data_IF_975107185206
#
_entry.id   IF_975107185206
#
_cell.length_a   1.000
_cell.length_b   1.000
_cell.length_c   1.000
_cell.angle_alpha   90.00
_cell.angle_beta   90.00
_cell.angle_gamma   90.00
#
_symmetry.space_group_name_H-M   'P 1'
#
loop_
_entity.id
_entity.type
_entity.pdbx_description
1 polymer ?
#
# COMPACT_ATOMS: atom_id res chain seq x y z
N UNK A 1 8.27 25.00 17.23
CA UNK A 1 8.41 24.68 16.00
C UNK A 1 7.80 26.20 15.54
N UNK A 2 8.41 26.81 14.78
CA UNK A 2 8.15 28.13 13.98
C UNK A 2 7.77 27.65 12.81
N UNK A 3 6.29 27.71 12.08
CA UNK A 3 5.70 28.02 11.10
C UNK A 3 6.70 28.93 9.80
N UNK A 4 7.36 28.14 8.59
CA UNK A 4 7.38 29.29 7.51
C UNK A 4 6.44 30.33 6.96
N UNK A 5 6.69 31.23 7.53
CA UNK A 5 6.43 32.69 7.39
C UNK A 5 6.24 32.34 5.33
N UNK A 6 5.01 31.92 4.84
CA UNK A 6 4.88 32.91 3.13
C UNK A 6 5.12 34.13 3.23
N UNK A 7 6.21 34.41 2.91
CA UNK A 7 6.46 35.91 2.26
C UNK A 7 5.87 36.13 0.59
N UNK A 8 4.53 36.82 1.19
CA UNK A 8 3.94 37.49 -0.05
C UNK A 8 4.79 39.21 -0.32
N UNK A 9 5.84 38.50 -0.62
CA UNK A 9 6.57 39.50 -1.46
C UNK A 9 5.98 40.36 -2.58
N UNK A 10 4.82 41.84 -2.62
CA UNK A 10 4.92 42.40 -3.58
C UNK A 10 6.04 43.34 -3.29
N UNK A 11 6.87 43.01 -4.20
CA UNK A 11 8.51 43.81 -3.99
C UNK A 11 7.77 45.31 -5.25
N UNK A 12 7.65 46.15 -4.86
CA UNK A 12 7.89 47.57 -5.73
C UNK A 12 8.88 47.65 -6.42
N UNK A 13 8.12 48.13 -7.50
CA UNK A 13 9.18 48.37 -8.29
C UNK A 13 10.01 49.86 -8.93
N UNK A 14 11.33 49.51 -8.04
CA UNK A 14 12.47 50.33 -8.64
C UNK A 14 13.36 49.28 -9.12
N UNK A 15 13.69 49.38 -10.11
CA UNK A 15 15.25 49.78 -10.97
C UNK A 15 16.29 48.78 -10.71
N UNK A 16 16.09 47.66 -10.27
CA UNK A 16 17.11 46.62 -10.56
C UNK A 16 17.00 46.16 -11.97
N UNK A 17 17.96 46.19 -13.07
CA UNK A 17 17.65 45.58 -13.89
C UNK A 17 18.39 44.06 -13.79
N UNK A 18 17.57 43.11 -14.02
CA UNK A 18 18.23 41.59 -14.07
C UNK A 18 18.82 41.24 -14.94
N UNK A 19 19.97 41.00 -15.07
CA UNK A 19 21.10 40.64 -15.90
C UNK A 19 20.52 39.77 -16.83
N UNK A 20 20.80 39.53 -17.64
CA UNK A 20 20.15 38.12 -18.79
C UNK A 20 20.87 37.07 -18.63
N UNK A 21 22.58 37.13 -17.67
CA UNK A 21 23.10 35.76 -16.98
C UNK A 21 22.16 35.27 -16.12
N UNK A 22 21.45 36.33 -15.04
CA UNK A 22 20.79 36.02 -13.85
C UNK A 22 19.40 35.10 -14.59
N UNK A 23 18.76 35.99 -15.23
CA UNK A 23 17.56 35.18 -16.13
C UNK A 23 17.83 33.52 -16.74
N UNK A 24 19.19 33.86 -17.13
CA UNK A 24 19.54 32.28 -17.87
C UNK A 24 19.25 31.60 -16.82
N UNK A 25 20.91 31.86 -15.38
CA UNK A 25 20.86 30.51 -14.56
C UNK A 25 19.27 29.89 -13.90
N UNK A 26 18.76 31.17 -14.16
CA UNK A 26 17.19 30.60 -13.37
C UNK A 26 16.47 29.90 -14.03
N UNK A 27 16.41 29.99 -15.21
CA UNK A 27 15.91 28.92 -16.40
C UNK A 27 16.25 27.88 -16.46
N UNK A 28 17.54 27.66 -16.32
CA UNK A 28 18.65 26.35 -16.12
C UNK A 28 18.12 25.15 -14.59
N UNK A 29 18.07 26.32 -13.69
CA UNK A 29 17.55 26.02 -12.41
C UNK A 29 16.12 24.90 -12.40
N UNK A 30 15.21 26.18 -13.15
CA UNK A 30 13.83 25.60 -13.14
C UNK A 30 13.93 24.64 -14.64
N UNK A 31 14.36 24.05 -15.41
CA UNK A 31 14.83 23.29 -15.67
C UNK A 31 14.46 21.94 -15.17
N UNK A 32 15.97 22.25 -14.63
CA UNK A 32 16.27 21.16 -13.27
C UNK A 32 15.23 20.65 -13.01
N UNK A 33 14.84 21.58 -12.11
CA UNK A 33 13.93 21.22 -11.05
C UNK A 33 12.28 20.64 -11.69
N UNK A 34 12.05 21.08 -12.96
CA UNK A 34 11.13 20.19 -13.57
C UNK A 34 11.29 18.62 -14.01
N UNK A 35 12.56 18.39 -14.21
CA UNK A 35 13.06 17.55 -14.79
C UNK A 35 13.15 16.36 -13.18
N UNK A 36 13.59 16.98 -12.35
CA UNK A 36 13.57 16.24 -10.77
C UNK A 36 12.19 15.95 -10.54
N UNK A 37 11.04 16.85 -10.90
CA UNK A 37 9.82 16.66 -10.37
C UNK A 37 8.98 15.12 -11.22
N UNK A 38 9.49 15.53 -12.56
CA UNK A 38 8.70 14.21 -13.58
C UNK A 38 9.33 13.10 -13.16
N UNK A 39 10.52 12.50 -12.51
CA UNK A 39 11.22 11.92 -12.07
C UNK A 39 9.91 11.27 -10.56
N UNK A 40 9.72 12.20 -9.85
CA UNK A 40 9.22 12.07 -8.57
C UNK A 40 7.81 11.68 -9.22
N UNK A 41 7.55 11.93 -10.07
CA UNK A 41 6.00 11.87 -10.43
C UNK A 41 5.83 10.53 -11.02
N UNK A 42 6.95 10.14 -11.83
CA UNK A 42 6.98 8.86 -12.28
C UNK A 42 7.20 7.58 -11.24
N UNK A 43 7.69 7.78 -10.69
CA UNK A 43 7.84 6.85 -8.96
C UNK A 43 6.60 7.12 -8.00
N UNK A 44 6.15 7.93 -7.91
CA UNK A 44 5.01 8.08 -6.92
C UNK A 44 3.76 7.64 -7.64
N UNK A 45 3.99 7.80 -9.13
CA UNK A 45 2.35 6.66 -9.96
C UNK A 45 2.93 5.32 -9.88
N UNK A 46 4.20 4.39 -10.24
CA UNK A 46 4.69 3.09 -10.03
C UNK A 46 4.32 3.06 -8.55
N UNK A 47 4.58 3.41 -6.98
CA UNK A 47 4.30 3.18 -5.79
C UNK A 47 2.59 3.03 -5.48
N UNK A 48 1.82 3.61 -6.56
CA UNK A 48 0.51 4.08 -6.85
C UNK A 48 -0.23 2.49 -7.10
N UNK A 49 0.39 2.32 -8.23
CA UNK A 49 -0.27 0.77 -9.13
C UNK A 49 0.32 -0.30 -8.16
N UNK A 50 1.51 0.24 -7.16
CA UNK A 50 1.99 -1.65 -6.93
C UNK A 50 0.42 -1.49 -5.44
N UNK A 51 0.48 -0.26 -4.82
CA UNK A 51 -0.47 -0.46 -3.46
C UNK A 51 -1.96 -0.74 -4.25
N UNK A 52 -2.07 -0.28 -5.32
CA UNK A 52 -3.58 -0.60 -6.07
C UNK A 52 -3.18 -2.07 -6.39
N UNK A 53 -2.60 -3.34 -6.55
CA UNK A 53 -2.54 -4.11 -6.97
C UNK A 53 -2.45 -4.96 -5.57
N UNK A 54 -1.51 -4.32 -4.55
CA UNK A 54 -1.84 -5.18 -3.30
C UNK A 54 -3.29 -5.14 -2.59
N UNK A 55 -3.65 -3.82 -2.40
CA UNK A 55 -4.92 -4.16 -2.52
C UNK A 55 -5.94 -4.44 -3.03
N UNK A 56 -6.05 -5.14 -4.08
CA UNK A 56 -7.04 -6.11 -4.95
C UNK A 56 -6.79 -7.09 -4.50
N UNK A 57 -5.85 -7.68 -4.41
CA UNK A 57 -5.44 -8.69 -3.85
C UNK A 57 -6.00 -9.49 -2.24
N UNK A 58 -5.99 -8.25 -1.73
CA UNK A 58 -6.34 -8.39 0.14
C UNK A 58 -8.07 -8.15 -0.63
N UNK A 59 -8.88 -7.22 -1.08
CA UNK A 59 -10.12 -7.41 -1.62
C UNK A 59 -10.39 -8.42 -1.72
N UNK A 60 -9.58 -9.31 -3.05
CA UNK A 60 -10.31 -10.56 -3.19
C UNK A 60 -10.10 -11.93 -2.28
N UNK A 61 -9.01 -11.57 -1.74
CA UNK A 61 -9.19 -12.64 -0.50
C UNK A 61 -10.34 -12.34 0.88
N UNK A 62 -10.65 -11.34 0.84
CA UNK A 62 -11.75 -10.65 1.88
C UNK A 62 -12.67 -11.50 0.79
N UNK A 63 -13.27 -11.29 -0.55
CA UNK A 63 -14.44 -11.78 -0.97
C UNK A 63 -14.53 -13.20 -0.96
N UNK A 64 -13.20 -13.66 -0.93
CA UNK A 64 -13.02 -15.60 -0.82
C UNK A 64 -13.42 -16.12 0.35
N UNK A 65 -13.10 -15.26 1.30
CA UNK A 65 -13.82 -15.63 3.10
C UNK A 65 -15.02 -15.16 3.09
N UNK A 66 -15.93 -14.39 2.22
CA UNK A 66 -17.34 -13.93 2.16
C UNK A 66 -18.20 -15.25 1.82
N UNK A 67 -17.15 -15.76 0.67
CA UNK A 67 -18.33 -16.59 -0.46
C UNK A 67 -17.98 -17.67 0.24
N UNK A 68 -17.58 -18.55 1.69
CA UNK A 68 -17.19 -19.68 2.00
C UNK A 68 -18.58 -20.69 2.05
N UNK A 69 -18.64 -21.79 1.57
CA UNK A 69 -19.91 -22.59 1.51
C UNK A 69 -20.10 -22.90 3.40
N UNK A 70 -21.36 -22.71 4.27
CA UNK A 70 -21.48 -23.19 5.04
C UNK A 70 -22.46 -24.42 5.43
N UNK A 71 -22.26 -25.06 6.49
CA UNK A 71 -23.51 -26.05 6.87
C UNK A 71 -24.67 -25.35 7.13
N UNK A 72 -25.39 -26.18 7.61
CA UNK A 72 -27.37 -25.65 8.00
C UNK A 72 -27.09 -24.98 9.45
N UNK A 73 -25.88 -24.93 10.47
CA UNK A 73 -25.97 -25.05 11.37
C UNK A 73 -24.87 -23.26 10.80
N UNK A 74 -24.24 -22.61 9.82
CA UNK A 74 -24.08 -21.32 9.44
C UNK A 74 -22.50 -21.24 9.57
N UNK A 75 -22.02 -22.97 10.32
CA UNK A 75 -20.54 -23.16 10.15
C UNK A 75 -19.73 -23.14 8.87
N UNK A 76 -18.74 -22.56 8.50
CA UNK A 76 -18.30 -22.83 7.71
C UNK A 76 -16.99 -24.22 7.27
N UNK A 77 -17.07 -25.28 6.28
CA UNK A 77 -16.43 -26.09 6.13
C UNK A 77 -14.66 -26.16 5.80
N UNK A 78 -13.99 -26.67 7.28
CA UNK A 78 -13.08 -26.50 7.28
C UNK A 78 -11.90 -26.30 6.07
N UNK A 79 -12.60 -27.79 5.12
CA UNK A 79 -11.63 -28.11 3.90
C UNK A 79 -11.56 -26.85 3.03
N UNK A 80 -13.08 -25.96 2.52
CA UNK A 80 -12.84 -25.12 2.02
C UNK A 80 -12.04 -23.98 2.45
N UNK A 81 -12.14 -23.43 3.91
CA UNK A 81 -11.22 -22.60 4.62
C UNK A 81 -9.66 -22.50 4.40
N UNK A 82 -9.26 -24.14 4.38
CA UNK A 82 -8.04 -24.75 4.30
C UNK A 82 -7.43 -24.66 2.93
N UNK A 83 -8.46 -24.41 1.94
CA UNK A 83 -8.35 -24.14 0.61
C UNK A 83 -7.92 -22.66 0.20
N UNK A 84 -8.85 -22.29 0.73
CA UNK A 84 -8.43 -20.54 0.55
C UNK A 84 -6.95 -20.00 1.47
N UNK A 85 -7.08 -20.86 2.82
CA UNK A 85 -5.76 -20.31 3.27
C UNK A 85 -4.93 -20.88 2.91
N UNK A 86 -4.52 -21.88 1.72
CA UNK A 86 -3.25 -22.54 1.05
C UNK A 86 -3.31 -21.40 -0.22
N UNK A 87 -3.80 -21.22 -1.14
CA UNK A 87 -4.11 -19.97 -2.10
C UNK A 87 -3.03 -19.05 -1.69
N UNK A 88 -3.71 -18.43 -0.12
CA UNK A 88 -2.92 -16.74 0.36
C UNK A 88 -1.48 -17.77 0.59
N UNK A 89 -1.43 -18.78 1.44
CA UNK A 89 -0.16 -18.82 1.66
C UNK A 89 0.94 -18.95 1.02
N UNK A 90 0.34 -19.78 -0.49
CA UNK A 90 1.70 -19.56 -1.26
C UNK A 90 1.60 -18.59 -2.33
N UNK A 91 0.83 -17.57 -2.47
CA UNK A 91 0.70 -16.23 -3.06
C UNK A 91 1.64 -15.06 -2.18
N UNK A 92 1.81 -15.11 -0.96
CA UNK A 92 2.42 -14.53 0.06
C UNK A 92 3.67 -15.51 0.62
N UNK A 93 3.97 -16.08 -0.17
CA UNK A 93 5.55 -16.81 -0.45
C UNK A 93 6.00 -17.31 -1.54
N UNK A 94 5.50 -16.86 -2.04
CA UNK A 94 6.09 -16.62 -3.94
C UNK A 94 6.93 -15.76 -4.02
N UNK A 95 8.22 -15.59 -3.46
CA UNK A 95 9.19 -14.83 -3.90
C UNK A 95 9.58 -14.21 -5.08
N UNK A 96 9.51 -15.02 -5.90
CA UNK A 96 9.33 -14.99 -7.61
C UNK A 96 8.24 -14.01 -7.79
N UNK A 97 6.77 -14.14 -7.42
CA UNK A 97 5.57 -13.61 -7.66
C UNK A 97 5.64 -11.85 -7.49
N UNK A 98 4.65 -11.50 -8.82
CA UNK A 98 4.27 -10.21 -8.46
C UNK A 98 4.07 -9.29 -7.46
N UNK A 99 3.20 -10.14 -6.28
CA UNK A 99 2.86 -9.31 -5.18
C UNK A 99 4.32 -9.04 -4.45
N UNK A 100 5.08 -10.21 -4.60
CA UNK A 100 5.90 -10.26 -3.30
C UNK A 100 7.16 -8.68 -4.54
N UNK A 101 7.81 -9.15 -5.64
CA UNK A 101 8.00 -7.48 -6.34
C UNK A 101 7.59 -6.54 -5.75
N UNK A 102 6.34 -6.27 -6.03
CA UNK A 102 5.89 -5.16 -5.69
C UNK A 102 5.81 -4.35 -4.20
N UNK A 103 5.17 -5.56 -2.74
CA UNK A 103 5.71 -5.01 -1.77
C UNK A 103 6.79 -4.76 -1.45
N UNK A 104 7.96 -5.46 -2.35
CA UNK A 104 9.19 -5.08 -1.89
C UNK A 104 9.82 -3.40 -2.39
N UNK A 105 9.06 -3.34 -3.60
CA UNK A 105 9.22 -1.78 -4.07
C UNK A 105 8.62 -0.68 -3.34
N UNK A 106 7.44 -1.30 -2.13
CA UNK A 106 7.34 -0.22 -1.29
C UNK A 106 7.53 0.07 -0.37
N UNK A 107 7.83 -1.46 0.54
CA UNK A 107 9.13 -1.41 1.45
C UNK A 107 10.32 -0.48 0.88
N UNK A 108 11.08 -0.25 0.05
CA UNK A 108 12.23 0.10 -0.53
C UNK A 108 12.12 1.35 -0.54
N UNK A 109 11.29 1.77 -0.95
CA UNK A 109 10.62 3.05 -1.73
C UNK A 109 9.85 4.31 0.16
N UNK A 110 9.76 3.27 1.22
CA UNK A 110 9.51 3.73 2.01
C UNK A 110 8.15 4.98 2.38
N UNK A 111 7.50 4.08 1.62
CA UNK A 111 5.92 4.90 1.28
C UNK A 111 5.16 4.39 2.64
N UNK A 112 5.06 6.18 2.78
CA UNK A 112 4.59 6.33 4.51
C UNK A 112 3.27 5.27 4.96
N UNK A 113 3.43 4.92 6.26
CA UNK A 113 2.29 3.71 6.49
C UNK A 113 2.22 1.91 6.26
N UNK A 114 3.30 2.05 4.78
CA UNK A 114 3.22 0.79 4.25
C UNK A 114 3.79 -0.60 5.28
N UNK A 115 4.57 0.15 6.43
CA UNK A 115 5.07 -0.58 7.27
C UNK A 115 3.82 -1.60 8.17
N UNK A 116 3.26 -0.94 8.46
CA UNK A 116 1.43 -1.62 8.84
C UNK A 116 1.21 -2.68 8.31
N UNK A 117 0.63 -2.05 6.77
CA UNK A 117 0.31 -3.01 5.90
C UNK A 117 1.30 -4.16 5.88
N UNK A 118 2.62 -4.39 5.89
CA UNK A 118 3.50 -5.46 5.78
C UNK A 118 3.55 -6.28 7.33
N UNK A 119 3.38 -5.93 8.26
CA UNK A 119 3.34 -6.07 9.11
C UNK A 119 1.63 -7.19 9.45
N UNK A 120 1.23 -6.59 9.06
CA UNK A 120 0.17 -7.23 9.25
C UNK A 120 -0.39 -8.33 7.96
N UNK A 121 0.19 -8.53 6.73
CA UNK A 121 0.55 -9.54 5.51
C UNK A 121 1.52 -10.60 6.67
N UNK A 122 2.51 -10.20 6.98
CA UNK A 122 3.33 -11.04 7.89
C UNK A 122 2.37 -12.06 9.05
N UNK A 123 1.48 -11.16 9.69
CA UNK A 123 0.83 -11.75 10.14
C UNK A 123 -0.66 -12.60 9.64
N UNK A 124 -1.05 -12.32 8.98
CA UNK A 124 -2.08 -13.32 7.97
C UNK A 124 -1.45 -14.42 7.45
N UNK A 125 -0.27 -14.10 6.76
CA UNK A 125 0.40 -15.39 6.59
C UNK A 125 0.87 -16.31 7.78
N UNK A 126 1.33 -16.24 9.06
CA UNK A 126 1.27 -16.80 9.88
C UNK A 126 -0.26 -17.01 10.67
N UNK A 127 -0.75 -16.67 10.21
CA UNK A 127 -2.63 -17.56 10.80
C UNK A 127 -2.85 -18.39 10.22
N UNK A 128 -2.69 -17.93 8.16
CA UNK A 128 -3.14 -18.82 7.77
C UNK A 128 -2.43 -20.04 7.45
N UNK A 129 -0.91 -19.74 7.54
CA UNK A 129 -0.34 -21.15 7.60
C UNK A 129 -0.49 -22.17 8.94
N UNK A 130 -1.07 -21.33 9.96
CA UNK A 130 -1.34 -22.12 11.42
C UNK A 130 -2.25 -23.28 11.16
N UNK A 131 -3.55 -22.97 10.25
CA UNK A 131 -4.49 -23.90 10.20
C UNK A 131 -4.43 -24.52 9.20
N UNK A 132 -3.66 -24.35 7.73
CA UNK A 132 -3.37 -25.53 7.31
C UNK A 132 -2.17 -27.13 7.58
N UNK A 133 -1.46 -26.52 8.40
CA UNK A 133 -1.14 -27.31 9.20
C UNK A 133 -1.78 -28.22 10.33
N UNK A 134 -2.66 -27.07 11.25
CA UNK A 134 -3.14 -27.46 12.44
C UNK A 134 -4.71 -27.70 12.45
N UNK A 135 -5.36 -28.61 12.25
CA UNK A 135 -6.77 -29.10 12.46
C UNK A 135 -7.18 -28.26 13.48
N UNK A 136 -6.81 -28.96 14.49
CA UNK A 136 -7.14 -28.53 15.76
C UNK A 136 -7.12 -27.13 16.11
N UNK A 137 -6.11 -26.49 15.62
CA UNK A 137 -6.17 -24.70 15.78
C UNK A 137 -7.33 -24.15 15.17
N UNK A 138 -7.99 -24.84 14.46
CA UNK A 138 -9.39 -24.55 14.00
C UNK A 138 -10.10 -24.10 14.78
N UNK A 139 -10.42 -23.08 15.34
CA UNK A 139 -11.38 -22.49 16.16
C UNK A 139 -12.38 -21.50 15.42
N UNK A 140 -13.81 -21.80 16.23
CA UNK A 140 -14.96 -20.79 15.31
C UNK A 140 -15.14 -19.46 15.31
N UNK A 141 -13.62 -18.53 15.88
CA UNK A 141 -13.78 -17.44 15.62
C UNK A 141 -12.14 -16.76 14.91
N UNK A 142 -11.55 -17.71 14.37
CA UNK A 142 -10.72 -17.82 13.23
C UNK A 142 -11.21 -17.24 12.10
N UNK A 143 -12.18 -17.65 11.65
CA UNK A 143 -12.85 -16.60 10.27
C UNK A 143 -12.90 -14.90 10.50
N UNK A 144 -13.40 -14.85 11.46
CA UNK A 144 -13.64 -13.61 11.75
C UNK A 144 -12.07 -12.98 12.34
N UNK A 145 -11.12 -13.26 13.03
CA UNK A 145 -10.52 -13.25 13.45
C UNK A 145 -9.41 -12.69 11.94
N UNK A 146 -9.31 -13.48 11.02
CA UNK A 146 -8.85 -13.44 9.05
C UNK A 146 -9.88 -11.97 8.45
N UNK A 147 -11.34 -11.86 8.85
CA UNK A 147 -11.89 -11.17 7.94
C UNK A 147 -11.53 -9.24 8.57
N UNK A 148 -11.34 -9.58 10.34
CA UNK A 148 -10.78 -7.93 10.61
C UNK A 148 -9.31 -7.70 10.15
N UNK A 149 -8.53 -8.93 10.31
CA UNK A 149 -7.56 -8.91 9.40
C UNK A 149 -6.89 -8.07 8.21
N UNK A 150 -8.02 -9.01 7.28
CA UNK A 150 -8.32 -8.25 6.24
C UNK A 150 -8.98 -7.02 6.13
N UNK A 151 -9.77 -6.41 6.61
CA UNK A 151 -10.69 -5.31 6.60
C UNK A 151 -9.75 -4.59 7.27
N UNK A 152 -8.94 -4.96 8.36
CA UNK A 152 -7.73 -3.51 8.61
C UNK A 152 -6.55 -3.58 7.24
N UNK A 153 -6.33 -4.68 6.53
CA UNK A 153 -5.09 -4.64 5.75
C UNK A 153 -5.83 -3.70 4.14
N UNK A 154 -7.38 -3.55 4.09
CA UNK A 154 -7.84 -2.89 3.37
C UNK A 154 -8.28 -1.65 3.71
N UNK A 155 -8.87 -0.92 5.28
CA UNK A 155 -8.58 -0.35 5.55
C UNK A 155 -7.46 0.91 5.60
N UNK A 156 -6.30 0.13 5.87
CA UNK A 156 -4.99 1.17 5.66
C UNK A 156 -4.88 1.66 4.13
N UNK A 157 -4.75 0.28 2.89
CA UNK A 157 -4.89 0.71 2.12
C UNK A 157 -5.54 1.54 1.15
N UNK A 158 -6.72 1.53 1.12
CA UNK A 158 -7.62 2.55 1.07
C UNK A 158 -7.07 3.82 1.90
N UNK A 159 -7.07 3.98 2.86
CA UNK A 159 -6.39 5.41 3.56
C UNK A 159 -4.96 5.67 3.08
N UNK A 160 -4.66 5.20 2.43
CA UNK A 160 -3.01 5.21 1.67
C UNK A 160 -3.53 5.95 0.46
N UNK A 161 -3.77 4.89 -0.50
CA UNK A 161 -4.43 5.61 -1.30
C UNK A 161 -5.18 6.93 -1.39
N UNK A 162 -6.11 7.35 -0.42
CA UNK A 162 -7.00 8.39 -0.77
C UNK A 162 -5.87 9.79 -0.12
N UNK A 163 -5.15 9.84 0.68
CA UNK A 163 -4.57 10.73 1.50
C UNK A 163 -3.06 10.46 1.10
N UNK A 164 -2.02 9.59 0.45
CA UNK A 164 -0.67 10.13 0.18
C UNK A 164 -0.93 9.88 -1.49
N UNK A 165 -1.63 9.24 -2.27
CA UNK A 165 -1.54 8.87 -3.31
C UNK A 165 -2.78 10.03 -4.26
N UNK A 166 -3.62 10.70 -3.47
CA UNK A 166 -4.59 11.46 -3.86
C UNK A 166 -4.47 12.49 -5.06
N UNK A 167 -5.28 12.39 -6.27
CA UNK A 167 -5.66 12.79 -7.40
C UNK A 167 -5.41 14.43 -7.71
#
# INVERSE_FOLDING_TARGET
METPIYVNGTNSTSGKSVSLKRVKNHKQDLQKEIGDLEKLQKTLLQQRQDLEFINENIKNWAQSFDKIERNTQGVPFVRNVKEICSQIENHLNDIHGDFYFRMQNLVTADVPCFQQVYEALELLKKQVSKIIRDDAAYKASFIEEIRQLLGRLTGITDTMMEIYFEE
#
